data_IF_781960089009
#
_entry.id   IF_781960089009
#
_cell.length_a   1.000
_cell.length_b   1.000
_cell.length_c   1.000
_cell.angle_alpha   90.00
_cell.angle_beta   90.00
_cell.angle_gamma   90.00
#
_symmetry.space_group_name_H-M   'P 1'
#
loop_
_entity.id
_entity.type
_entity.pdbx_description
1 polymer ?
#
# COMPACT_ATOMS: atom_id res chain seq x y z
N UNK A 1 -18.13 9.25 23.30
CA UNK A 1 -18.29 9.54 22.22
C UNK A 1 -18.84 11.25 22.08
N UNK A 2 -19.27 12.02 22.08
CA UNK A 2 -19.64 13.37 22.13
C UNK A 2 -18.56 14.16 22.14
N UNK A 3 -17.79 13.99 23.02
CA UNK A 3 -17.01 14.92 23.29
C UNK A 3 -15.73 14.81 22.26
N UNK A 4 -15.45 13.55 21.90
CA UNK A 4 -14.30 13.28 20.53
C UNK A 4 -14.96 14.04 19.15
N UNK A 5 -16.30 14.04 18.89
CA UNK A 5 -16.63 14.41 18.16
C UNK A 5 -16.94 16.50 18.00
N UNK A 6 -17.33 16.77 19.39
CA UNK A 6 -17.26 17.93 19.45
C UNK A 6 -15.87 18.49 19.11
N UNK A 7 -14.57 18.12 19.56
CA UNK A 7 -13.16 18.22 19.74
C UNK A 7 -12.67 17.98 18.05
N UNK A 8 -13.69 17.60 17.29
CA UNK A 8 -13.25 17.02 15.60
C UNK A 8 -14.04 18.50 15.22
N UNK A 9 -15.30 18.68 15.35
CA UNK A 9 -15.67 19.68 15.10
C UNK A 9 -15.09 21.14 15.11
N UNK A 10 -14.75 21.33 16.40
CA UNK A 10 -14.02 23.10 16.55
C UNK A 10 -12.31 22.98 16.02
N UNK A 11 -12.18 21.84 15.77
CA UNK A 11 -10.51 21.54 15.13
C UNK A 11 -10.85 22.04 13.39
N UNK A 12 -11.94 20.84 13.03
CA UNK A 12 -12.42 21.12 11.59
C UNK A 12 -12.92 23.23 11.38
N UNK A 13 -13.63 23.00 11.86
CA UNK A 13 -14.16 24.81 11.76
C UNK A 13 -13.01 25.69 11.72
N UNK A 14 -12.33 25.46 13.26
CA UNK A 14 -11.47 26.31 13.11
C UNK A 14 -10.13 26.24 12.05
N UNK A 15 -9.84 25.41 11.36
CA UNK A 15 -9.01 25.05 9.86
C UNK A 15 -9.90 25.64 8.81
N UNK A 16 -11.23 25.64 9.02
CA UNK A 16 -11.80 26.27 7.32
C UNK A 16 -11.91 27.48 7.87
N UNK A 17 -11.79 28.17 9.19
CA UNK A 17 -12.10 29.38 9.54
C UNK A 17 -10.39 30.12 9.11
N UNK A 18 -9.73 29.40 9.35
CA UNK A 18 -7.89 30.04 9.11
C UNK A 18 -7.66 30.20 7.73
N UNK A 19 -8.35 29.17 6.81
CA UNK A 19 -8.23 29.00 5.88
C UNK A 19 -8.93 29.92 4.57
N UNK A 20 -10.39 30.11 4.95
CA UNK A 20 -10.67 31.57 4.33
C UNK A 20 -10.35 33.07 4.89
N UNK A 21 -9.58 32.97 6.01
CA UNK A 21 -8.82 34.24 6.53
C UNK A 21 -7.87 34.47 5.88
N UNK A 22 -7.41 33.59 5.26
CA UNK A 22 -6.10 33.22 4.63
C UNK A 22 -6.13 33.70 3.37
N UNK A 23 -7.31 33.36 2.88
CA UNK A 23 -7.64 33.72 1.08
C UNK A 23 -7.89 35.38 0.89
N UNK A 24 -8.47 35.77 2.25
CA UNK A 24 -9.16 37.07 2.15
C UNK A 24 -7.37 38.15 2.49
N UNK A 25 -6.30 37.74 3.06
CA UNK A 25 -4.89 38.05 2.58
C UNK A 25 -4.68 38.76 1.60
N UNK A 26 -4.79 38.74 0.29
CA UNK A 26 -4.31 39.06 -0.74
C UNK A 26 -3.96 38.56 -1.75
N UNK A 27 -3.79 36.46 -0.92
CA UNK A 27 -3.09 35.72 -2.10
C UNK A 27 -4.82 35.52 -3.34
N UNK A 28 -3.44 35.66 -4.61
CA UNK A 28 -4.40 35.28 -5.69
C UNK A 28 -5.22 34.22 -5.64
N UNK A 29 -6.53 34.15 -5.87
CA UNK A 29 -7.60 32.74 -6.25
C UNK A 29 -6.94 31.52 -6.91
N UNK A 30 -5.88 31.93 -7.51
CA UNK A 30 -5.53 30.87 -8.04
C UNK A 30 -4.24 30.25 -7.38
N UNK A 31 -3.49 30.21 -6.63
CA UNK A 31 -2.83 29.85 -5.59
C UNK A 31 -3.50 29.51 -4.57
N UNK A 32 -4.39 30.13 -4.35
CA UNK A 32 -5.74 29.43 -3.00
C UNK A 32 -7.20 30.13 -2.92
N UNK A 33 -7.18 29.11 -3.64
CA UNK A 33 -9.06 29.73 -4.09
C UNK A 33 -9.51 29.10 -2.14
N UNK A 34 -10.80 30.13 -2.32
CA UNK A 34 -11.70 30.05 -1.10
C UNK A 34 -12.44 28.76 -0.94
N UNK A 35 -12.93 28.44 0.49
CA UNK A 35 -13.49 26.87 0.53
C UNK A 35 -14.75 26.68 -0.16
N UNK A 36 -15.72 27.99 -0.61
CA UNK A 36 -16.66 28.35 -1.41
C UNK A 36 -16.24 28.12 -2.52
N UNK A 37 -15.11 28.66 -3.07
CA UNK A 37 -14.85 28.29 -4.81
C UNK A 37 -14.64 26.81 -5.22
N UNK A 38 -13.85 26.28 -4.10
CA UNK A 38 -13.64 24.39 -4.21
C UNK A 38 -14.84 24.08 -3.89
N UNK A 39 -15.75 24.01 -3.41
CA UNK A 39 -17.13 23.65 -3.23
C UNK A 39 -17.67 23.76 -3.93
N UNK A 40 -17.71 24.89 -4.60
CA UNK A 40 -18.59 24.77 -6.02
C UNK A 40 -18.26 24.49 -7.16
N UNK A 41 -16.59 24.57 -7.15
CA UNK A 41 -15.88 23.75 -8.62
C UNK A 41 -16.27 21.91 -8.25
N UNK A 42 -16.14 21.30 -6.97
CA UNK A 42 -16.44 19.78 -6.98
C UNK A 42 -17.43 19.49 -6.81
N UNK A 43 -18.67 20.34 -6.83
CA UNK A 43 -19.82 20.28 -7.40
C UNK A 43 -19.93 20.41 -8.49
N UNK A 44 -20.08 21.60 -9.26
CA UNK A 44 -20.04 21.35 -10.96
C UNK A 44 -19.17 20.14 -11.92
N UNK A 45 -17.96 20.20 -11.31
CA UNK A 45 -17.44 18.89 -11.75
C UNK A 45 -17.60 16.83 -11.53
N UNK A 46 -18.46 17.26 -10.59
CA UNK A 46 -19.18 15.98 -10.24
C UNK A 46 -18.69 14.63 -10.72
N UNK A 47 -19.44 15.04 -11.92
CA UNK A 47 -19.45 13.84 -12.84
C UNK A 47 -17.64 13.37 -13.28
N UNK A 48 -17.25 14.63 -13.87
CA UNK A 48 -16.09 14.28 -14.20
C UNK A 48 -15.24 13.69 -12.95
N UNK A 49 -14.84 14.19 -12.41
CA UNK A 49 -14.24 14.02 -10.43
C UNK A 49 -14.95 12.35 -10.58
N UNK A 50 -16.15 12.31 -11.02
CA UNK A 50 -16.38 10.53 -10.42
C UNK A 50 -16.22 9.43 -11.34
N UNK A 51 -15.73 9.89 -12.81
CA UNK A 51 -15.36 9.16 -13.96
C UNK A 51 -13.95 8.97 -13.25
N UNK A 52 -13.22 10.09 -12.91
CA UNK A 52 -11.60 9.57 -12.59
C UNK A 52 -11.52 8.91 -10.86
N UNK A 53 -12.21 9.28 -10.23
CA UNK A 53 -11.88 8.60 -9.24
C UNK A 53 -12.25 6.81 -9.26
N UNK A 54 -13.13 6.74 -9.82
CA UNK A 54 -13.13 5.17 -10.70
C UNK A 54 -12.42 4.95 -11.34
N UNK A 55 -11.66 5.48 -12.09
CA UNK A 55 -10.35 5.19 -12.95
C UNK A 55 -9.14 5.25 -12.14
N UNK A 56 -9.29 5.85 -11.28
CA UNK A 56 -8.04 6.01 -9.99
C UNK A 56 -8.09 4.76 -9.09
N UNK A 57 -9.60 4.60 -8.66
CA UNK A 57 -9.77 3.84 -8.21
C UNK A 57 -9.30 2.15 -8.57
N UNK A 58 -9.25 2.04 -9.64
CA UNK A 58 -9.42 0.49 -11.02
C UNK A 58 -7.85 0.36 -10.79
N UNK A 59 -6.91 1.57 -10.72
CA UNK A 59 -5.71 1.59 -10.94
C UNK A 59 -4.96 0.79 -9.52
N UNK A 60 -5.55 1.51 -8.59
CA UNK A 60 -5.47 0.97 -6.84
C UNK A 60 -5.69 -0.34 -6.87
N UNK A 61 -6.83 -0.64 -6.92
CA UNK A 61 -7.31 -1.79 -6.46
C UNK A 61 -6.12 -3.48 -7.24
N UNK A 62 -6.18 -2.89 -8.61
CA UNK A 62 -5.23 -3.75 -9.86
C UNK A 62 -3.99 -3.55 -9.07
N UNK A 63 -3.34 -2.68 -8.91
CA UNK A 63 -2.13 -2.37 -8.55
C UNK A 63 -2.09 -3.08 -7.42
N UNK A 64 -3.07 -3.44 -6.52
CA UNK A 64 -2.29 -3.93 -4.96
C UNK A 64 -3.09 -5.07 -5.41
N UNK A 65 -3.72 -5.91 -5.84
CA UNK A 65 -3.94 -7.35 -5.99
C UNK A 65 -3.01 -8.05 -6.53
N UNK A 66 -2.23 -7.77 -7.68
CA UNK A 66 -1.19 -7.71 -8.16
C UNK A 66 0.13 -7.67 -7.05
N UNK A 67 0.43 -6.92 -6.75
CA UNK A 67 1.26 -6.94 -5.96
C UNK A 67 1.56 -7.40 -4.34
N UNK A 68 0.41 -7.39 -3.91
CA UNK A 68 0.05 -8.60 -2.85
C UNK A 68 0.48 -9.62 -3.59
N UNK A 69 0.10 -10.53 -4.21
CA UNK A 69 -0.20 -11.56 -5.13
C UNK A 69 1.00 -11.89 -5.04
N UNK A 70 1.88 -10.92 -6.10
CA UNK A 70 3.50 -11.14 -6.35
C UNK A 70 4.33 -11.50 -5.53
N UNK A 71 3.88 -10.37 -4.12
CA UNK A 71 4.60 -10.80 -3.16
C UNK A 71 4.59 -11.86 -2.28
N UNK A 72 3.11 -12.15 -1.92
CA UNK A 72 2.88 -13.60 -1.28
C UNK A 72 3.50 -14.94 -2.22
N UNK A 73 3.49 -14.69 -3.05
CA UNK A 73 4.21 -16.04 -4.25
C UNK A 73 5.83 -15.93 -4.07
N UNK A 74 6.47 -14.61 -4.21
CA UNK A 74 7.79 -14.37 -3.92
C UNK A 74 8.50 -14.89 -2.15
N UNK A 75 7.39 -14.65 -1.50
CA UNK A 75 7.77 -15.49 -0.34
C UNK A 75 7.57 -16.22 0.46
N UNK A 76 6.54 -16.79 -0.61
CA UNK A 76 6.31 -18.28 -0.16
C UNK A 76 7.48 -19.35 -0.93
N UNK A 77 7.79 -18.87 -2.44
CA UNK A 77 8.71 -19.53 -3.20
C UNK A 77 10.44 -19.28 -2.11
N UNK A 78 10.25 -18.25 -1.34
CA UNK A 78 11.33 -18.27 -0.71
C UNK A 78 11.93 -18.82 0.72
N UNK A 79 10.77 -19.07 1.05
CA UNK A 79 10.54 -20.11 2.68
C UNK A 79 10.68 -21.50 2.06
N UNK A 80 10.30 -21.79 0.78
CA UNK A 80 10.41 -22.99 0.53
C UNK A 80 11.62 -23.37 -0.29
N UNK A 81 12.30 -22.75 -0.80
CA UNK A 81 13.77 -22.69 -1.35
C UNK A 81 14.82 -21.88 -0.33
N UNK A 82 15.80 -22.25 0.56
CA UNK A 82 17.09 -21.20 0.81
C UNK A 82 17.65 -20.90 -0.17
N UNK A 83 18.53 -21.85 -1.66
CA UNK A 83 18.80 -21.33 -2.53
C UNK A 83 17.90 -19.86 -2.74
N UNK A 84 16.79 -19.90 -3.00
CA UNK A 84 15.94 -19.17 -3.92
C UNK A 84 16.02 -18.09 -2.86
N UNK A 85 16.13 -17.76 -1.82
CA UNK A 85 15.75 -16.47 -0.78
C UNK A 85 17.40 -16.04 -0.58
N UNK A 86 18.55 -16.84 -0.70
CA UNK A 86 19.83 -16.10 -0.33
C UNK A 86 20.28 -15.26 -1.63
N UNK A 87 19.40 -15.86 -3.05
CA UNK A 87 19.74 -14.83 -4.09
C UNK A 87 19.01 -13.15 -4.41
N UNK A 88 17.43 -13.65 -3.73
CA UNK A 88 16.08 -12.89 -4.21
C UNK A 88 16.31 -12.21 -2.89
N UNK A 89 16.96 -12.66 -1.31
CA UNK A 89 16.33 -11.29 -0.17
C UNK A 89 17.03 -10.08 -0.68
N UNK A 90 18.30 -10.13 -0.79
CA UNK A 90 19.51 -8.93 -1.01
C UNK A 90 18.83 -8.24 -2.01
N UNK A 91 18.18 -8.69 -3.31
CA UNK A 91 17.73 -7.71 -4.35
C UNK A 91 15.84 -7.25 -3.77
N UNK A 92 15.29 -8.22 -2.74
CA UNK A 92 14.28 -7.56 -2.08
C UNK A 92 14.27 -6.42 -1.31
N UNK A 93 15.53 -6.62 -0.58
CA UNK A 93 16.02 -4.93 0.20
C UNK A 93 16.57 -4.25 -0.12
N UNK A 94 17.20 -3.70 -1.17
CA UNK A 94 17.84 -3.10 -2.26
C UNK A 94 17.10 -2.40 -3.12
N UNK A 95 15.81 -2.98 -3.68
CA UNK A 95 14.62 -2.66 -4.44
C UNK A 95 14.19 -1.78 -3.41
N UNK A 96 13.74 -1.73 -2.19
CA UNK A 96 13.28 -0.72 -1.48
C UNK A 96 14.26 0.45 -1.29
N UNK A 97 15.23 0.31 -1.61
CA UNK A 97 16.42 1.97 -1.34
C UNK A 97 15.99 2.48 -2.93
N UNK A 98 15.67 2.07 -3.81
CA UNK A 98 15.24 2.52 -4.91
C UNK A 98 14.16 3.49 -4.54
N UNK A 99 13.83 5.28 -4.88
CA UNK A 99 12.62 5.93 -4.90
C UNK A 99 11.69 5.56 -6.14
N UNK A 100 10.72 4.71 -6.01
CA UNK A 100 9.69 4.31 -7.00
C UNK A 100 9.00 5.01 -8.01
N UNK A 101 9.12 6.83 -7.50
CA UNK A 101 9.21 7.92 -8.55
C UNK A 101 10.34 7.97 -9.41
N UNK A 102 11.47 7.97 -9.09
CA UNK A 102 12.29 7.63 -9.89
C UNK A 102 11.96 6.87 -10.95
N UNK A 103 11.58 6.10 -11.06
CA UNK A 103 11.04 4.84 -11.97
C UNK A 103 10.42 5.28 -12.78
N UNK A 104 9.41 6.37 -12.64
CA UNK A 104 8.34 6.63 -13.12
C UNK A 104 8.65 7.04 -14.42
N UNK A 105 9.35 7.76 -15.14
CA UNK A 105 9.65 7.62 -16.66
C UNK A 105 9.69 6.63 -17.29
N UNK A 106 11.04 5.84 -16.94
CA UNK A 106 11.51 4.44 -17.07
C UNK A 106 9.66 3.48 -17.38
N UNK A 107 8.94 3.72 -16.50
CA UNK A 107 7.58 3.07 -16.82
C UNK A 107 7.00 3.21 -17.52
N UNK A 108 7.03 5.09 -17.85
CA UNK A 108 5.92 5.96 -19.11
C UNK A 108 6.47 5.43 -20.32
N UNK A 109 7.96 4.89 -19.95
CA UNK A 109 8.71 4.64 -21.55
C UNK A 109 8.32 3.51 -21.83
N UNK A 110 8.46 2.12 -21.07
CA UNK A 110 7.96 0.79 -21.97
C UNK A 110 6.62 0.75 -21.85
N UNK A 111 5.74 1.20 -20.58
CA UNK A 111 4.38 0.95 -20.52
C UNK A 111 3.56 2.04 -21.70
N UNK A 112 3.96 3.02 -21.93
CA UNK A 112 2.99 4.15 -22.10
C UNK A 112 2.50 5.18 -21.19
N UNK A 113 1.53 6.06 -21.69
CA UNK A 113 0.94 6.75 -21.03
C UNK A 113 -0.10 6.50 -20.98
N UNK A 114 -0.79 5.73 -19.54
CA UNK A 114 -2.07 4.75 -19.83
C UNK A 114 -2.19 4.12 -18.12
N UNK A 115 -3.02 3.64 -17.58
CA UNK A 115 -3.46 2.81 -17.12
C UNK A 115 -1.98 1.36 -16.90
N UNK A 116 -1.35 1.12 -17.61
CA UNK A 116 -0.24 -0.21 -17.71
C UNK A 116 0.67 0.55 -16.51
N UNK A 117 1.31 2.06 -17.22
CA UNK A 117 2.34 2.44 -16.32
C UNK A 117 1.93 2.82 -14.67
N UNK A 118 1.34 3.13 -14.44
CA UNK A 118 0.32 3.35 -13.15
C UNK A 118 0.12 2.22 -12.61
N UNK A 119 -0.28 1.30 -13.11
CA UNK A 119 -0.97 -0.46 -12.01
C UNK A 119 0.93 -0.53 -12.15
N UNK A 120 1.64 -0.95 -12.82
CA UNK A 120 3.00 -1.35 -12.45
C UNK A 120 3.79 -0.53 -11.56
N UNK A 121 3.63 0.78 -11.39
CA UNK A 121 3.83 1.64 -10.16
C UNK A 121 3.54 1.21 -9.09
N UNK A 122 2.06 0.93 -9.11
CA UNK A 122 1.55 0.48 -7.60
C UNK A 122 1.71 -0.44 -7.60
N UNK A 123 1.99 -1.54 -8.31
CA UNK A 123 2.65 -3.01 -7.92
C UNK A 123 4.15 -3.08 -7.51
N UNK A 124 5.16 -2.07 -7.95
CA UNK A 124 6.36 -2.03 -7.47
C UNK A 124 6.22 -1.77 -5.85
N UNK A 125 5.47 -0.46 -5.60
CA UNK A 125 5.40 0.52 -4.38
C UNK A 125 5.01 -0.93 -3.47
N UNK A 126 3.84 -1.78 -3.85
CA UNK A 126 3.30 -2.96 -2.64
C UNK A 126 4.24 -4.10 -2.69
N UNK A 127 4.47 -4.49 -3.75
CA UNK A 127 5.11 -5.95 -3.87
C UNK A 127 6.49 -6.13 -2.86
N UNK A 128 6.91 -5.08 -2.62
CA UNK A 128 8.48 -5.16 -2.25
C UNK A 128 8.33 -5.30 -0.50
N UNK A 129 7.50 -4.50 0.08
CA UNK A 129 7.15 -4.45 1.28
C UNK A 129 6.22 -5.36 1.85
N UNK A 130 5.95 -6.05 1.07
CA UNK A 130 4.35 -7.07 1.05
C UNK A 130 5.56 -8.25 1.15
N UNK A 131 6.27 -8.66 0.62
CA UNK A 131 7.36 -9.75 0.32
C UNK A 131 8.03 -9.97 1.12
N UNK A 132 8.42 -8.61 2.44
CA UNK A 132 9.68 -8.52 2.91
C UNK A 132 8.80 -9.24 4.41
N UNK A 133 7.75 -7.92 4.64
CA UNK A 133 7.14 -8.05 5.87
C UNK A 133 6.21 -9.68 5.78
N UNK A 134 5.64 -10.68 4.73
CA UNK A 134 5.05 -11.80 4.83
C UNK A 134 6.65 -13.07 5.19
N UNK A 135 7.42 -12.49 4.15
CA UNK A 135 8.39 -13.57 4.53
C UNK A 135 9.04 -13.94 5.90
N UNK A 136 9.14 -12.58 6.26
CA UNK A 136 9.68 -12.43 7.87
C UNK A 136 8.27 -13.10 8.97
N UNK A 137 7.13 -12.80 8.53
CA UNK A 137 6.06 -13.20 9.15
C UNK A 137 6.35 -14.69 9.56
N UNK A 138 6.43 -15.66 7.92
CA UNK A 138 6.47 -17.05 7.80
C UNK A 138 7.65 -17.71 8.66
N UNK A 139 8.86 -16.67 8.79
CA UNK A 139 9.91 -16.72 9.44
C UNK A 139 10.25 -17.23 11.21
N UNK A 140 9.55 -15.65 11.56
CA UNK A 140 9.16 -15.60 13.07
C UNK A 140 8.63 -16.60 13.68
N UNK A 141 8.08 -17.08 13.33
CA UNK A 141 7.25 -18.47 14.23
C UNK A 141 7.76 -19.25 14.99
N UNK A 142 7.21 -19.05 16.16
CA UNK A 142 8.32 -19.64 17.40
C UNK A 142 8.34 -20.96 17.10
N UNK A 143 9.88 -21.43 17.17
CA UNK A 143 10.11 -23.07 17.11
C UNK A 143 9.51 -23.81 18.13
N UNK A 144 9.12 -23.61 19.21
CA UNK A 144 8.01 -24.41 19.97
C UNK A 144 7.16 -25.18 18.88
N UNK A 145 6.35 -24.16 18.69
CA UNK A 145 5.38 -25.06 17.78
C UNK A 145 5.38 -25.68 16.83
N UNK A 146 6.56 -25.02 15.85
CA UNK A 146 7.28 -25.86 14.66
C UNK A 146 7.74 -27.33 15.57
N UNK A 147 8.20 -27.62 16.34
CA UNK A 147 8.86 -28.85 17.09
C UNK A 147 7.49 -29.41 17.80
N UNK A 148 6.77 -29.25 18.12
CA UNK A 148 5.32 -29.40 18.59
C UNK A 148 4.96 -30.24 17.47
N UNK A 149 4.36 -29.00 16.10
CA UNK A 149 3.98 -29.79 15.13
C UNK A 149 5.04 -31.04 14.46
N UNK A 150 6.15 -31.17 14.40
CA UNK A 150 7.20 -32.26 14.11
C UNK A 150 6.95 -33.66 15.07
N UNK A 151 7.09 -33.18 16.33
CA UNK A 151 6.74 -34.45 17.33
C UNK A 151 5.57 -34.86 17.04
N UNK A 152 4.73 -34.33 16.11
CA UNK A 152 2.69 -34.78 15.98
C UNK A 152 3.08 -35.68 14.45
N UNK A 153 4.13 -35.42 13.80
CA UNK A 153 4.26 -36.16 12.82
C UNK A 153 3.72 -35.09 11.43
N UNK A 154 3.91 -33.95 11.84
CA UNK A 154 3.48 -32.77 10.64
C UNK A 154 4.69 -32.80 9.41
N UNK A 155 4.53 -32.97 8.52
CA UNK A 155 5.32 -32.95 6.90
C UNK A 155 5.33 -30.73 6.67
N UNK A 156 6.87 -31.01 5.88
CA UNK A 156 7.30 -29.45 6.08
C UNK A 156 5.89 -28.35 5.33
N UNK A 157 5.13 -29.31 4.68
CA UNK A 157 3.83 -28.94 3.93
C UNK A 157 3.00 -28.17 4.74
N UNK A 158 2.64 -29.24 5.85
CA UNK A 158 1.38 -29.01 6.77
C UNK A 158 1.98 -28.19 7.74
N UNK A 159 3.27 -28.25 8.11
CA UNK A 159 3.62 -26.90 9.09
C UNK A 159 3.86 -25.22 8.34
N UNK A 160 3.97 -25.60 6.87
CA UNK A 160 3.68 -24.11 6.36
C UNK A 160 2.46 -23.77 6.10
N UNK A 161 1.58 -24.63 5.85
CA UNK A 161 -0.06 -24.29 5.97
C UNK A 161 -0.37 -23.96 7.22
N UNK A 162 -0.41 -24.69 7.85
CA UNK A 162 -1.29 -24.67 9.05
C UNK A 162 -0.59 -23.96 10.27
N UNK A 163 0.52 -24.16 10.60
CA UNK A 163 0.91 -22.72 11.33
C UNK A 163 1.94 -21.62 10.83
N UNK A 164 2.72 -21.76 9.77
CA UNK A 164 4.15 -20.80 9.21
C UNK A 164 2.38 -19.62 8.92
N UNK A 165 1.84 -20.43 8.08
CA UNK A 165 1.19 -19.27 6.88
C UNK A 165 -0.33 -18.65 8.18
N UNK A 166 -0.79 -19.08 8.96
CA UNK A 166 -1.48 -18.46 9.42
C UNK A 166 -0.61 -17.44 10.72
N UNK A 167 0.21 -17.98 11.82
CA UNK A 167 1.09 -16.69 12.22
C UNK A 167 1.32 -15.33 11.45
N UNK A 168 1.37 -15.95 9.58
CA UNK A 168 2.16 -14.78 9.04
C UNK A 168 1.09 -13.62 8.46
N UNK A 169 -0.21 -14.28 9.01
CA UNK A 169 -1.39 -13.22 8.11
C UNK A 169 -1.71 -11.86 8.71
N UNK A 170 -1.47 -11.70 10.11
CA UNK A 170 -1.13 -10.09 10.36
C UNK A 170 0.04 -9.40 9.85
N UNK A 171 0.96 -10.16 9.11
CA UNK A 171 2.68 -9.15 9.42
C UNK A 171 2.28 -9.23 8.09
N UNK A 172 1.20 -9.98 6.42
CA UNK A 172 0.67 -9.26 5.44
C UNK A 172 -0.02 -8.17 5.49
N UNK A 173 -0.96 -7.73 6.70
CA UNK A 173 -1.44 -6.36 6.71
C UNK A 173 -0.60 -4.97 7.52
N UNK A 174 0.78 -5.46 7.51
CA UNK A 174 1.84 -4.48 7.87
C UNK A 174 2.53 -4.61 7.07
N UNK A 175 2.84 -4.90 6.11
CA UNK A 175 3.46 -4.84 4.80
C UNK A 175 2.51 -3.67 3.65
#
# INVERSE_FOLDING_TARGET
MRGKLFRGAVVFSGLQLVWWLVTRSGIPAFLLPSPSAVAGALWLNRAYLGWHTLVTLSEIVSGLLLGVLLGVVLALCMIISPRLQRWLMPLVLTSQAIPVFALAPLLVLWFGFGMSAKVMMAVLVIFFPVTSAFFDGLRRVNHDYLDLARTMGASFGAQLRHVRLMAALPALGSG
#
